data_IF_501916656381
#
_entry.id   IF_501916656381
#
_cell.length_a   1.000
_cell.length_b   1.000
_cell.length_c   1.000
_cell.angle_alpha   90.00
_cell.angle_beta   90.00
_cell.angle_gamma   90.00
#
_symmetry.space_group_name_H-M   'P 1'
#
loop_
_entity.id
_entity.type
_entity.pdbx_description
1 polymer ?
#
# COMPACT_ATOMS: atom_id res chain seq x y z
N UNK A 1 -39.50 -43.11 35.22
CA UNK A 1 -39.26 -41.93 34.53
C UNK A 1 -38.16 -41.13 34.89
N UNK A 2 -37.26 -41.45 34.15
CA UNK A 2 -35.97 -40.21 34.23
C UNK A 2 -35.68 -39.39 33.21
N UNK A 3 -35.59 -37.93 33.44
CA UNK A 3 -35.38 -37.16 32.31
C UNK A 3 -33.82 -37.20 32.34
N UNK A 4 -33.04 -37.58 31.33
CA UNK A 4 -31.70 -37.40 30.60
C UNK A 4 -31.47 -36.10 30.04
N UNK A 5 -30.83 -35.27 30.82
CA UNK A 5 -30.58 -33.42 30.23
C UNK A 5 -29.44 -33.68 30.03
N UNK A 6 -29.06 -33.26 28.21
CA UNK A 6 -27.63 -33.22 27.57
C UNK A 6 -26.69 -32.35 28.41
N UNK A 7 -25.31 -32.72 29.64
CA UNK A 7 -24.23 -31.77 29.56
C UNK A 7 -23.47 -31.54 28.22
N UNK A 8 -24.31 -30.35 27.34
CA UNK A 8 -23.26 -29.52 26.94
C UNK A 8 -21.83 -28.94 27.75
N UNK A 9 -20.70 -29.32 26.98
CA UNK A 9 -19.68 -29.52 27.63
C UNK A 9 -18.67 -28.32 26.93
N UNK A 10 -18.74 -26.96 27.58
CA UNK A 10 -18.02 -25.61 27.59
C UNK A 10 -16.70 -25.97 27.23
N UNK A 11 -16.24 -26.88 26.93
CA UNK A 11 -14.47 -26.75 27.01
C UNK A 11 -13.95 -26.29 25.93
N UNK A 12 -14.29 -25.72 24.38
CA UNK A 12 -13.69 -25.18 23.25
C UNK A 12 -13.02 -23.87 23.72
N UNK A 13 -14.13 -22.42 24.16
CA UNK A 13 -14.12 -21.45 24.20
C UNK A 13 -12.96 -21.27 25.27
N UNK A 14 -12.52 -21.70 26.16
CA UNK A 14 -11.58 -21.75 26.88
C UNK A 14 -10.17 -21.78 26.49
N UNK A 15 -9.72 -22.99 25.51
CA UNK A 15 -8.84 -23.63 24.87
C UNK A 15 -8.60 -22.36 24.04
N UNK A 16 -9.42 -21.75 23.07
CA UNK A 16 -9.31 -20.75 21.96
C UNK A 16 -8.75 -19.91 22.37
N UNK A 17 -9.24 -19.12 23.42
CA UNK A 17 -9.05 -17.45 23.98
C UNK A 17 -7.38 -18.00 24.49
N UNK A 18 -7.40 -19.05 25.47
CA UNK A 18 -5.73 -18.89 25.31
C UNK A 18 -4.90 -19.34 24.67
N UNK A 19 -5.06 -19.70 23.05
CA UNK A 19 -4.01 -19.66 22.56
C UNK A 19 -4.38 -18.72 21.07
N UNK A 20 -5.37 -17.72 21.31
CA UNK A 20 -5.24 -16.45 20.72
C UNK A 20 -4.24 -15.24 21.93
N UNK A 21 -4.68 -15.52 23.40
CA UNK A 21 -3.94 -14.56 23.99
C UNK A 21 -2.26 -14.95 23.96
N UNK A 22 -2.14 -16.32 24.10
CA UNK A 22 -0.59 -16.65 23.96
C UNK A 22 -0.18 -16.35 22.53
N UNK A 23 -0.92 -16.38 21.55
CA UNK A 23 0.03 -15.80 19.83
C UNK A 23 -0.15 -14.07 20.13
N UNK A 24 -1.11 -13.39 20.47
CA UNK A 24 -1.00 -12.31 20.67
C UNK A 24 0.64 -12.04 21.60
N UNK A 25 0.19 -12.20 22.81
CA UNK A 25 1.81 -12.12 24.18
C UNK A 25 3.08 -12.10 22.96
N UNK A 26 3.08 -13.46 21.87
CA UNK A 26 3.88 -13.68 21.21
C UNK A 26 4.68 -12.43 20.23
N UNK A 27 3.44 -12.17 19.72
CA UNK A 27 3.53 -10.91 18.84
C UNK A 27 3.68 -10.00 19.25
N UNK A 28 3.84 -9.25 20.62
CA UNK A 28 4.06 -8.30 21.61
C UNK A 28 5.50 -8.16 21.65
N UNK A 29 5.90 -9.55 22.63
CA UNK A 29 7.22 -9.25 22.33
C UNK A 29 8.35 -10.33 21.43
N UNK A 30 7.74 -10.23 20.49
CA UNK A 30 8.60 -9.97 19.44
C UNK A 30 9.17 -8.54 18.45
N UNK A 31 7.99 -7.34 18.86
CA UNK A 31 8.72 -6.20 18.47
C UNK A 31 9.73 -5.87 20.03
N UNK A 32 9.24 -6.31 21.00
CA UNK A 32 10.32 -5.74 22.47
C UNK A 32 11.72 -6.41 22.08
N UNK A 33 12.36 -6.92 21.64
CA UNK A 33 13.60 -7.89 21.75
C UNK A 33 14.07 -6.29 20.95
N UNK A 34 15.50 -6.05 21.97
CA UNK A 34 16.47 -5.37 21.67
C UNK A 34 17.34 -4.85 20.40
N UNK A 35 17.11 -6.25 19.66
CA UNK A 35 18.07 -6.18 18.22
C UNK A 35 17.64 -6.52 17.25
N UNK A 36 15.93 -5.97 16.70
CA UNK A 36 15.51 -6.83 15.54
C UNK A 36 16.38 -5.79 14.33
N UNK A 37 16.50 -6.67 13.74
CA UNK A 37 17.52 -6.46 11.94
C UNK A 37 16.07 -6.26 11.53
N UNK A 38 15.93 -5.07 10.58
CA UNK A 38 15.09 -4.45 9.69
C UNK A 38 15.79 -4.56 8.05
N UNK A 39 15.19 -4.87 7.28
CA UNK A 39 15.38 -5.54 6.08
C UNK A 39 14.27 -4.36 4.57
N UNK A 40 14.75 -3.49 3.92
CA UNK A 40 13.96 -2.87 2.87
C UNK A 40 14.39 -3.69 1.62
N UNK A 41 12.81 -3.87 1.25
CA UNK A 41 13.25 -4.50 -0.17
C UNK A 41 12.41 -3.78 -1.42
N UNK A 42 13.30 -3.25 -1.96
CA UNK A 42 12.81 -1.85 -2.80
C UNK A 42 13.64 -0.93 -2.84
N UNK A 43 13.58 0.01 -4.11
CA UNK A 43 15.16 1.02 -4.16
C UNK A 43 13.72 2.05 -4.64
N UNK A 44 12.84 2.38 -4.48
CA UNK A 44 12.28 3.84 -5.40
C UNK A 44 11.94 4.50 -4.38
N UNK A 45 11.37 6.06 -4.59
CA UNK A 45 11.26 6.75 -3.95
C UNK A 45 10.77 6.84 -2.40
N UNK A 46 9.53 5.67 -2.74
CA UNK A 46 9.15 5.51 -1.06
C UNK A 46 9.97 4.38 -0.84
N UNK A 47 10.90 3.60 -1.07
CA UNK A 47 11.60 2.80 -0.04
C UNK A 47 13.09 3.32 0.16
N UNK A 48 13.03 4.49 -0.19
CA UNK A 48 14.49 5.56 0.22
C UNK A 48 13.72 6.61 0.80
N UNK A 49 12.58 6.95 1.17
CA UNK A 49 12.07 7.98 1.98
C UNK A 49 11.89 6.74 3.54
N UNK A 50 11.39 5.72 3.44
CA UNK A 50 10.88 4.53 4.52
C UNK A 50 12.65 4.23 5.48
N UNK A 51 13.68 3.76 4.46
CA UNK A 51 14.51 3.27 4.99
C UNK A 51 15.59 4.86 5.48
N UNK A 52 15.45 6.13 5.35
CA UNK A 52 15.81 7.24 6.10
C UNK A 52 14.55 7.50 7.56
N UNK A 53 13.53 7.01 7.29
CA UNK A 53 12.52 6.79 8.61
C UNK A 53 13.21 5.48 9.52
N UNK A 54 12.97 4.57 8.80
CA UNK A 54 13.92 3.57 9.84
C UNK A 54 15.27 4.06 10.39
N UNK A 55 15.97 4.60 9.46
CA UNK A 55 17.48 4.73 10.31
C UNK A 55 17.20 5.86 11.18
N UNK A 56 15.82 6.80 11.97
CA UNK A 56 16.14 7.58 13.16
C UNK A 56 16.17 6.47 14.40
N UNK A 57 15.70 5.10 14.44
CA UNK A 57 15.58 4.09 15.20
C UNK A 57 16.32 2.84 15.83
N UNK A 58 17.12 2.43 13.78
CA UNK A 58 17.71 1.09 13.58
C UNK A 58 18.98 1.76 13.67
N UNK A 59 19.82 0.93 14.26
CA UNK A 59 21.39 1.24 13.49
C UNK A 59 22.11 1.14 12.50
N UNK A 60 21.28 -0.01 11.73
CA UNK A 60 21.52 -0.32 10.29
C UNK A 60 20.27 -1.02 9.91
N UNK A 61 20.41 -1.55 8.34
CA UNK A 61 19.32 -1.44 7.67
C UNK A 61 19.81 -2.49 6.03
N UNK A 62 19.40 -3.53 6.27
CA UNK A 62 19.35 -4.59 4.93
C UNK A 62 18.82 -4.12 4.10
N UNK A 63 19.56 -4.00 3.01
CA UNK A 63 18.68 -3.27 1.65
C UNK A 63 18.47 -4.15 0.63
N UNK A 64 18.01 -4.51 -0.08
CA UNK A 64 17.79 -5.03 -1.36
C UNK A 64 17.25 -4.30 -2.53
N UNK A 65 18.03 -4.09 -3.61
CA UNK A 65 18.20 -3.33 -4.77
C UNK A 65 18.34 -3.73 -6.48
N UNK A 66 17.49 -3.50 -7.07
CA UNK A 66 17.82 -4.17 -8.26
C UNK A 66 18.99 -3.69 -9.14
N UNK A 67 19.31 -2.57 -8.42
CA UNK A 67 20.56 -1.58 -9.53
C UNK A 67 21.57 -2.19 -8.66
N UNK A 68 22.82 -2.72 -8.95
CA UNK A 68 24.02 -2.24 -8.24
C UNK A 68 24.73 -1.13 -8.55
N UNK A 69 24.23 -0.44 -10.04
CA UNK A 69 24.98 0.83 -10.00
C UNK A 69 24.21 1.95 -8.92
N UNK A 70 22.75 2.14 -8.69
CA UNK A 70 22.49 2.33 -7.31
C UNK A 70 23.07 2.45 -5.70
N UNK A 71 23.73 1.10 -5.74
CA UNK A 71 24.08 0.58 -4.53
C UNK A 71 25.53 1.38 -4.58
N UNK A 72 26.43 1.22 -5.61
CA UNK A 72 27.96 2.22 -6.31
C UNK A 72 27.67 3.28 -5.98
N UNK A 73 26.61 4.13 -6.31
CA UNK A 73 26.24 5.60 -6.38
C UNK A 73 25.78 5.78 -4.50
N UNK A 74 25.55 5.08 -4.02
CA UNK A 74 25.19 5.62 -2.51
C UNK A 74 26.32 5.07 -1.62
N UNK A 75 27.08 4.03 -2.01
CA UNK A 75 28.65 3.69 -1.65
C UNK A 75 29.40 4.94 -1.43
N UNK A 76 29.43 5.34 -2.87
CA UNK A 76 30.49 6.77 -3.69
C UNK A 76 29.86 7.81 -3.20
N UNK A 77 28.94 8.19 -3.01
CA UNK A 77 28.39 9.68 -3.04
C UNK A 77 26.83 10.29 -2.41
N UNK A 78 26.67 8.84 -1.59
CA UNK A 78 25.81 9.23 -0.31
C UNK A 78 24.52 9.30 -0.94
N UNK A 79 24.58 9.02 -2.20
CA UNK A 79 23.05 9.80 -2.91
C UNK A 79 22.47 8.45 -3.25
N UNK A 80 21.31 8.34 -3.78
CA UNK A 80 20.62 7.30 -5.02
C UNK A 80 20.66 7.91 -6.13
N UNK A 81 21.15 7.01 -6.77
CA UNK A 81 21.28 7.77 -8.30
C UNK A 81 19.71 8.28 -9.14
N UNK A 82 18.52 7.20 -8.67
CA UNK A 82 17.59 7.61 -9.69
C UNK A 82 16.34 8.29 -9.11
N UNK A 83 16.52 8.43 -7.26
CA UNK A 83 15.30 8.54 -6.71
C UNK A 83 15.56 9.10 -5.21
N UNK A 84 15.18 10.30 -5.50
CA UNK A 84 15.56 11.24 -4.07
C UNK A 84 16.91 11.56 -3.66
N UNK A 85 17.42 12.39 -5.00
CA UNK A 85 18.86 12.18 -4.76
C UNK A 85 19.24 13.08 -4.07
N UNK A 86 18.17 14.20 -3.55
CA UNK A 86 18.73 15.16 -2.35
C UNK A 86 18.72 14.76 -0.76
N UNK A 87 18.05 13.26 -0.94
CA UNK A 87 18.47 12.91 0.81
C UNK A 87 20.07 12.10 0.50
N UNK A 88 20.54 12.64 1.91
CA UNK A 88 21.88 12.55 2.43
C UNK A 88 21.57 10.75 2.90
N UNK A 89 22.28 9.50 2.25
CA UNK A 89 22.42 8.38 3.18
C UNK A 89 23.94 7.95 3.46
N UNK A 90 23.91 7.17 5.07
CA UNK A 90 25.23 6.98 4.96
C UNK A 90 25.18 5.24 5.13
N UNK A 91 25.96 5.39 3.67
CA UNK A 91 26.72 3.68 3.52
C UNK A 91 27.31 3.12 4.83
N UNK A 92 27.97 3.63 5.76
CA UNK A 92 28.11 2.81 6.90
C UNK A 92 27.23 1.89 7.53
N UNK A 93 25.67 2.47 7.17
CA UNK A 93 24.63 2.25 8.24
C UNK A 93 23.99 0.93 7.33
N UNK A 94 23.73 0.66 5.83
CA UNK A 94 23.55 -0.03 4.91
C UNK A 94 24.14 -1.20 4.70
N UNK A 95 23.44 -2.28 4.80
CA UNK A 95 23.65 -3.47 4.10
C UNK A 95 23.19 -3.65 2.80
N UNK A 96 23.46 -3.25 1.88
CA UNK A 96 23.08 -2.88 0.25
C UNK A 96 23.23 -4.48 -0.22
N UNK A 97 22.43 -5.53 -0.87
CA UNK A 97 22.49 -5.86 -1.76
C UNK A 97 21.58 -6.32 -3.26
N UNK A 98 22.12 -7.01 -4.18
CA UNK A 98 21.12 -7.47 -5.11
C UNK A 98 20.65 -8.79 -4.95
N UNK A 99 21.07 -9.11 -4.13
CA UNK A 99 20.39 -11.03 -4.33
C UNK A 99 19.33 -10.78 -2.71
N UNK A 100 18.20 -10.61 -3.04
CA UNK A 100 16.81 -11.06 -2.04
C UNK A 100 17.38 -11.85 -1.07
N UNK A 101 17.52 -13.26 -1.26
CA UNK A 101 17.88 -14.24 -0.41
C UNK A 101 18.57 -13.46 0.59
N UNK A 102 19.56 -12.95 0.51
CA UNK A 102 20.75 -12.40 1.37
C UNK A 102 19.89 -11.59 2.22
N UNK A 103 19.28 -10.53 1.47
CA UNK A 103 18.68 -9.72 2.16
C UNK A 103 17.47 -9.76 3.48
N UNK A 104 16.49 -10.97 2.80
CA UNK A 104 15.85 -11.48 3.42
C UNK A 104 16.30 -12.05 4.59
N UNK A 105 17.41 -13.32 4.74
CA UNK A 105 17.57 -13.99 5.37
C UNK A 105 18.38 -12.97 6.37
N UNK A 106 18.83 -12.02 6.40
CA UNK A 106 19.92 -11.22 7.13
C UNK A 106 18.69 -10.80 8.29
N UNK A 107 17.56 -10.60 7.93
CA UNK A 107 16.04 -9.63 9.00
C UNK A 107 16.08 -10.42 9.42
N UNK A 108 14.46 -9.96 10.22
CA UNK A 108 13.43 -10.32 11.06
C UNK A 108 12.13 -9.59 10.41
N UNK A 109 12.22 -8.33 10.40
CA UNK A 109 11.18 -7.96 10.16
C UNK A 109 11.50 -7.05 8.28
N UNK A 110 11.03 -7.62 7.45
CA UNK A 110 10.78 -7.18 5.78
C UNK A 110 9.86 -6.18 5.42
N UNK A 111 10.07 -4.82 5.47
CA UNK A 111 9.57 -3.38 4.59
C UNK A 111 9.36 -4.12 3.64
N UNK A 112 8.21 -4.23 2.43
CA UNK A 112 8.54 -4.22 1.33
C UNK A 112 7.69 -3.21 0.54
N UNK A 113 8.43 -1.97 -0.20
CA UNK A 113 8.65 -1.19 -1.26
C UNK A 113 8.55 -0.88 -2.41
N UNK A 114 8.01 -2.16 -3.16
CA UNK A 114 8.23 -2.16 -4.60
C UNK A 114 6.99 -1.63 -5.43
N UNK A 115 7.10 -1.17 -6.28
CA UNK A 115 5.64 -1.48 -7.44
C UNK A 115 5.10 -2.76 -7.83
N UNK A 116 3.69 -2.19 -7.29
CA UNK A 116 2.55 -3.88 -7.65
C UNK A 116 3.39 -4.58 -8.78
N UNK A 117 2.95 -3.80 -10.00
CA UNK A 117 3.63 -4.55 -11.24
C UNK A 117 4.82 -4.76 -11.18
N UNK A 118 5.76 -4.59 -10.29
CA UNK A 118 7.56 -5.66 -10.28
C UNK A 118 7.26 -6.78 -9.22
N UNK A 119 6.10 -6.44 -8.24
CA UNK A 119 6.47 -6.94 -6.88
C UNK A 119 6.71 -8.98 -7.69
N UNK A 120 5.93 -9.42 -8.35
CA UNK A 120 6.35 -10.64 -8.55
C UNK A 120 7.55 -11.02 -9.38
N UNK A 121 8.24 -10.46 -10.14
CA UNK A 121 9.58 -9.84 -10.65
C UNK A 121 10.38 -10.00 -9.32
N UNK A 122 10.15 -9.53 -8.44
CA UNK A 122 10.97 -9.26 -7.41
C UNK A 122 10.49 -10.62 -6.77
N UNK A 123 9.66 -11.48 -6.06
CA UNK A 123 9.59 -11.96 -5.30
C UNK A 123 10.28 -13.83 -6.46
N UNK A 124 9.89 -13.45 -7.42
CA UNK A 124 10.72 -14.77 -8.47
C UNK A 124 11.73 -15.48 -8.17
N UNK A 125 12.78 -14.08 -7.72
CA UNK A 125 13.86 -14.80 -7.23
C UNK A 125 14.75 -15.24 -5.76
N UNK A 126 13.01 -15.09 -5.36
CA UNK A 126 13.59 -15.51 -3.56
C UNK A 126 12.79 -16.93 -3.57
N UNK A 127 13.93 -17.54 -3.19
CA UNK A 127 14.02 -19.19 -2.95
C UNK A 127 13.74 -19.97 -1.51
N UNK A 128 14.00 -18.70 0.16
CA UNK A 128 14.06 -18.83 1.38
C UNK A 128 12.60 -19.37 1.69
N UNK A 129 12.38 -19.16 3.12
CA UNK A 129 11.36 -19.24 3.88
C UNK A 129 11.11 -17.70 4.56
N UNK A 130 9.57 -17.51 4.87
CA UNK A 130 8.91 -16.10 5.49
C UNK A 130 8.52 -17.09 6.64
N UNK A 131 8.43 -18.27 7.11
CA UNK A 131 7.76 -18.41 8.25
C UNK A 131 7.93 -17.53 9.75
N UNK A 132 9.43 -17.48 10.03
CA UNK A 132 9.79 -16.29 10.98
C UNK A 132 9.92 -15.17 10.48
N UNK A 133 9.40 -14.33 9.70
CA UNK A 133 9.76 -13.16 9.42
C UNK A 133 8.68 -12.15 9.71
N UNK A 134 8.35 -11.05 10.34
CA UNK A 134 7.42 -9.86 10.27
C UNK A 134 7.56 -9.59 8.92
N UNK A 135 6.16 -9.07 8.00
CA UNK A 135 6.48 -8.78 7.13
C UNK A 135 5.47 -7.23 7.04
N UNK A 136 5.99 -6.46 6.73
CA UNK A 136 5.34 -4.78 6.26
C UNK A 136 5.12 -4.43 5.14
N UNK A 137 4.31 -4.43 4.59
CA UNK A 137 3.59 -3.90 3.06
C UNK A 137 3.48 -2.75 3.08
N UNK A 138 4.38 -1.83 1.92
CA UNK A 138 3.90 -0.42 1.33
C UNK A 138 3.76 -0.31 0.62
N UNK A 139 3.48 -1.18 0.12
CA UNK A 139 2.87 -1.80 -1.59
C UNK A 139 0.97 -0.86 -1.65
N UNK A 140 1.11 -0.73 -2.40
CA UNK A 140 -0.08 0.56 -2.61
C UNK A 140 -1.05 0.25 -4.21
N UNK A 141 -1.12 -1.17 -4.08
CA UNK A 141 -1.31 -2.29 -5.59
C UNK A 141 -1.87 -3.19 -5.01
N UNK A 142 -2.22 -3.89 -6.25
CA UNK A 142 -2.89 -5.87 -5.64
C UNK A 142 -1.61 -6.59 -6.86
N UNK A 143 -1.75 -8.10 -6.02
CA UNK A 143 -0.63 -9.22 -7.26
C UNK A 143 -1.61 -8.99 -8.58
N UNK A 144 -1.62 -8.81 -9.83
CA UNK A 144 -2.08 -8.64 -10.66
C UNK A 144 -2.47 -9.78 -11.65
N UNK A 145 -1.48 -10.82 -11.41
CA UNK A 145 -2.17 -12.07 -11.35
C UNK A 145 -3.17 -13.56 -10.93
N UNK A 146 -3.22 -12.72 -9.73
CA UNK A 146 -4.53 -13.42 -9.21
C UNK A 146 -5.12 -12.40 -8.30
N UNK A 147 -5.08 -11.16 -8.39
CA UNK A 147 -5.60 -10.28 -7.81
C UNK A 147 -5.98 -10.28 -6.52
N UNK A 148 -4.79 -10.53 -5.79
CA UNK A 148 -4.88 -10.91 -4.33
C UNK A 148 -4.03 -9.18 -3.82
N UNK A 149 -4.89 -9.03 -2.60
CA UNK A 149 -4.08 -7.84 -1.64
C UNK A 149 -2.65 -8.15 -1.61
N UNK A 150 -1.83 -7.51 -1.20
CA UNK A 150 -0.35 -8.46 -0.92
C UNK A 150 -0.13 -8.77 0.24
N UNK A 151 -1.39 -8.27 1.26
CA UNK A 151 -1.46 -9.12 2.92
C UNK A 151 -1.86 -10.69 2.22
N UNK A 152 -2.86 -10.91 1.79
CA UNK A 152 -3.38 -12.05 1.29
C UNK A 152 -2.48 -13.17 0.27
N UNK A 153 -1.74 -12.32 -0.42
CA UNK A 153 -0.41 -12.95 -0.85
C UNK A 153 0.81 -13.54 -0.16
N UNK A 154 1.38 -12.99 0.60
CA UNK A 154 1.99 -13.75 1.67
C UNK A 154 1.20 -14.51 2.53
N UNK A 155 -0.41 -14.37 2.77
CA UNK A 155 -0.84 -15.19 3.41
C UNK A 155 -0.65 -16.77 2.52
N UNK A 156 -1.42 -17.03 1.57
CA UNK A 156 -1.42 -17.72 1.01
C UNK A 156 -0.99 -18.29 0.06
N UNK A 157 0.39 -17.53 -0.40
CA UNK A 157 1.59 -18.37 -1.15
C UNK A 157 2.81 -18.46 -0.50
N UNK A 158 2.86 -17.58 0.88
CA UNK A 158 3.89 -17.96 1.71
C UNK A 158 3.81 -18.57 2.93
N UNK A 159 2.49 -18.90 3.27
CA UNK A 159 2.05 -19.24 4.35
C UNK A 159 2.20 -17.98 5.92
N UNK A 160 2.17 -17.05 5.74
CA UNK A 160 2.70 -15.92 6.15
C UNK A 160 1.38 -15.41 7.09
N UNK A 161 0.99 -16.18 8.28
CA UNK A 161 0.07 -15.56 9.18
C UNK A 161 -0.36 -13.91 9.04
N UNK A 162 -1.73 -13.66 9.25
CA UNK A 162 -2.40 -12.12 9.56
C UNK A 162 -1.61 -11.58 10.68
N UNK A 163 -1.53 -12.47 11.52
CA UNK A 163 -0.72 -12.15 12.98
C UNK A 163 0.61 -11.59 12.96
N UNK A 164 1.44 -11.68 11.74
CA UNK A 164 2.51 -11.66 11.12
C UNK A 164 2.95 -10.22 10.03
N UNK A 165 1.67 -10.17 9.69
CA UNK A 165 1.59 -8.49 8.31
C UNK A 165 1.47 -7.18 8.95
N UNK A 166 2.01 -6.75 8.55
CA UNK A 166 1.74 -5.06 8.83
C UNK A 166 1.50 -4.78 7.10
N UNK A 167 0.69 -3.34 7.17
CA UNK A 167 0.86 -2.47 6.40
C UNK A 167 0.85 -0.82 6.31
N UNK A 168 1.63 0.16 5.81
CA UNK A 168 2.20 1.10 5.79
C UNK A 168 1.67 1.87 4.64
N UNK A 169 0.35 2.59 5.54
CA UNK A 169 -0.31 3.52 4.51
C UNK A 169 -1.02 4.96 4.73
N UNK A 170 -1.41 6.01 4.47
CA UNK A 170 -1.65 7.23 4.72
C UNK A 170 -0.88 8.31 3.80
N UNK A 171 -1.50 9.34 4.19
CA UNK A 171 -1.41 10.74 2.88
C UNK A 171 0.21 11.11 2.97
N UNK A 172 0.87 10.33 2.48
CA UNK A 172 2.34 10.28 2.48
C UNK A 172 3.12 10.37 1.17
N UNK A 173 3.53 11.38 0.92
CA UNK A 173 4.22 11.80 -0.95
C UNK A 173 5.85 11.53 -0.11
N UNK A 174 6.28 10.50 -0.84
CA UNK A 174 7.96 10.51 -1.01
C UNK A 174 8.96 11.88 -0.39
N UNK A 175 8.48 12.29 -1.55
CA UNK A 175 9.26 13.86 -1.70
C UNK A 175 8.98 14.50 -0.64
N UNK A 176 7.67 14.52 0.26
CA UNK A 176 7.53 15.20 0.73
C UNK A 176 8.04 14.29 2.37
N UNK A 177 7.86 13.40 2.37
CA UNK A 177 8.38 12.45 3.79
C UNK A 177 10.19 13.27 3.50
N UNK A 178 10.87 12.91 2.68
CA UNK A 178 12.23 12.80 2.76
C UNK A 178 12.54 14.70 2.72
N UNK A 179 12.24 15.45 2.65
CA UNK A 179 12.13 16.99 2.89
C UNK A 179 11.76 17.37 4.71
N UNK A 180 11.52 16.16 5.61
CA UNK A 180 10.96 16.74 6.47
C UNK A 180 9.81 16.80 6.77
N UNK A 181 8.85 17.10 6.21
CA UNK A 181 7.62 17.85 5.88
C UNK A 181 6.88 17.10 6.57
N UNK A 182 5.68 17.38 7.99
CA UNK A 182 4.95 16.94 8.68
C UNK A 182 3.69 15.72 7.39
N UNK A 183 3.94 14.76 8.05
CA UNK A 183 3.01 13.41 7.39
C UNK A 183 2.61 12.93 8.36
N UNK A 184 1.66 11.74 8.24
CA UNK A 184 0.43 10.99 8.64
C UNK A 184 0.68 9.57 8.48
N UNK A 185 1.05 8.68 8.83
CA UNK A 185 1.18 7.46 8.18
C UNK A 185 0.28 6.36 9.35
N UNK A 186 -0.50 6.02 9.03
CA UNK A 186 -1.22 4.64 9.43
C UNK A 186 -0.79 3.49 9.70
N UNK A 187 -0.62 2.89 10.38
CA UNK A 187 0.43 1.09 10.38
C UNK A 187 -0.93 0.59 11.07
N UNK A 188 -1.46 -0.67 10.35
CA UNK A 188 -2.16 -1.38 10.23
C UNK A 188 -1.26 -3.08 10.74
N UNK A 189 -2.22 -3.51 11.75
CA UNK A 189 -1.90 -5.39 11.76
C UNK A 189 -3.18 -5.47 12.29
N UNK A 190 -2.99 -6.85 12.50
CA UNK A 190 -4.71 -7.80 12.93
C UNK A 190 -4.90 -7.54 14.30
N UNK A 191 -3.71 -7.10 15.08
CA UNK A 191 -3.89 -6.92 16.63
C UNK A 191 -2.87 -5.19 16.86
N UNK A 192 -4.48 -4.74 17.59
CA UNK A 192 -4.00 -3.26 17.73
C UNK A 192 -3.00 -2.87 18.70
N UNK A 193 -2.53 -4.06 19.27
CA UNK A 193 -0.83 -3.59 20.40
C UNK A 193 0.09 -3.27 19.47
N UNK A 194 0.30 -4.88 18.20
CA UNK A 194 0.94 -5.14 16.88
C UNK A 194 0.94 -3.40 16.39
N UNK A 195 0.01 -2.76 16.08
CA UNK A 195 -0.18 -1.87 15.04
C UNK A 195 0.72 -0.42 15.85
N UNK A 196 0.38 -0.48 17.42
CA UNK A 196 0.96 0.44 18.42
C UNK A 196 2.62 0.43 17.71
N UNK A 197 2.76 -0.76 18.33
CA UNK A 197 4.66 -0.80 17.61
C UNK A 197 4.89 -0.69 17.26
N UNK A 198 4.15 -1.04 15.61
CA UNK A 198 4.79 -0.46 14.50
C UNK A 198 4.43 0.94 14.31
N UNK A 199 4.06 1.64 15.19
CA UNK A 199 3.53 2.92 15.21
C UNK A 199 5.11 3.91 15.44
N UNK A 200 5.48 2.95 17.13
CA UNK A 200 6.94 3.55 17.43
C UNK A 200 8.00 2.86 16.56
N UNK A 201 7.82 2.74 15.80
CA UNK A 201 8.80 2.45 14.93
C UNK A 201 9.13 3.25 13.71
N UNK A 202 7.91 3.83 12.98
CA UNK A 202 7.92 4.62 12.35
C UNK A 202 8.05 6.23 12.45
N UNK A 203 7.26 6.81 14.04
CA UNK A 203 7.27 7.83 14.45
C UNK A 203 8.67 8.55 14.27
N UNK A 204 8.36 9.72 14.78
CA UNK A 204 9.50 10.75 14.84
C UNK A 204 9.09 12.17 14.47
N UNK A 205 9.99 13.28 14.96
CA UNK A 205 9.41 14.93 15.17
C UNK A 205 8.70 15.15 13.45
N UNK A 206 8.65 14.51 12.37
CA UNK A 206 7.83 14.65 11.56
C UNK A 206 6.91 13.86 11.00
N UNK A 207 7.00 12.81 11.19
CA UNK A 207 5.72 11.78 11.16
C UNK A 207 4.82 11.38 12.30
N UNK A 208 3.91 11.59 12.02
CA UNK A 208 2.73 11.13 13.08
C UNK A 208 2.12 9.66 12.55
N UNK A 209 2.16 8.72 13.38
CA UNK A 209 1.42 7.70 13.49
C UNK A 209 0.25 7.53 13.87
N UNK A 210 -0.68 6.94 13.36
CA UNK A 210 -2.43 6.32 14.25
C UNK A 210 -2.13 4.89 13.98
N UNK A 211 -2.39 4.15 14.75
CA UNK A 211 -2.88 2.55 14.37
C UNK A 211 -4.02 1.98 13.91
N UNK A 212 -3.99 0.87 12.71
CA UNK A 212 -5.39 0.61 12.36
C UNK A 212 -5.51 -1.13 12.86
N UNK A 213 -6.24 -1.76 12.79
CA UNK A 213 -6.68 -3.20 12.19
C UNK A 213 -6.84 -3.50 11.21
N UNK A 214 -8.02 -2.62 10.62
CA UNK A 214 -8.55 -2.89 9.24
C UNK A 214 -7.39 -2.95 7.92
N UNK A 215 -6.63 -4.23 8.15
CA UNK A 215 -5.71 -4.73 6.87
C UNK A 215 -6.50 -4.62 5.38
N UNK A 216 -7.58 -5.10 5.23
CA UNK A 216 -8.35 -4.87 3.83
C UNK A 216 -8.84 -3.51 3.73
N UNK A 217 -9.70 -2.64 4.84
CA UNK A 217 -9.70 -1.55 4.06
C UNK A 217 -8.62 -0.63 3.64
N UNK A 218 -7.72 -0.99 4.66
CA UNK A 218 -6.12 0.54 4.19
C UNK A 218 -5.54 -0.59 2.46
N UNK A 219 -5.40 -1.92 1.86
CA UNK A 219 -4.67 -2.18 1.20
C UNK A 219 -6.11 -1.81 -0.08
N UNK A 220 -7.09 -2.17 0.54
CA UNK A 220 -7.84 -1.74 -1.18
C UNK A 220 -8.33 -0.02 -1.09
N UNK A 221 -8.22 0.79 -0.15
CA UNK A 221 -8.34 2.02 0.19
C UNK A 221 -7.09 2.52 -0.60
N UNK A 222 -6.09 2.49 -0.26
CA UNK A 222 -4.24 2.40 -1.26
C UNK A 222 -4.64 2.13 -2.60
N UNK A 223 -5.10 1.28 -3.13
CA UNK A 223 -5.46 0.88 -4.18
C UNK A 223 -6.77 1.81 -5.31
N UNK A 224 -7.37 1.37 -4.69
CA UNK A 224 -8.65 2.61 -5.29
C UNK A 224 -8.41 3.88 -5.56
N UNK A 225 -7.69 4.75 -4.57
CA UNK A 225 -7.84 5.90 -4.67
C UNK A 225 -7.08 6.48 -5.59
N UNK A 226 -5.69 5.31 -6.14
CA UNK A 226 -4.84 5.68 -7.29
C UNK A 226 -5.71 5.48 -8.29
N UNK A 227 -6.89 4.47 -8.60
CA UNK A 227 -7.76 4.76 -9.85
C UNK A 227 -8.57 5.49 -9.64
N UNK A 228 -8.69 6.37 -8.75
CA UNK A 228 -9.35 7.69 -8.62
C UNK A 228 -8.63 9.44 -8.70
N UNK A 229 -7.68 8.56 -8.80
CA UNK A 229 -6.37 9.98 -9.29
C UNK A 229 -6.41 10.22 -10.55
N UNK A 230 -6.27 8.65 -11.14
CA UNK A 230 -6.28 9.00 -12.87
C UNK A 230 -7.64 9.08 -13.44
N UNK A 231 -8.58 8.93 -12.72
CA UNK A 231 -10.34 9.62 -12.94
C UNK A 231 -9.94 11.38 -13.16
N UNK A 232 -9.34 11.83 -11.87
CA UNK A 232 -8.96 13.39 -11.92
C UNK A 232 -8.13 13.74 -12.62
N UNK A 233 -6.69 13.25 -13.23
CA UNK A 233 -5.98 13.54 -14.02
C UNK A 233 -6.80 13.70 -15.42
N UNK A 234 -7.49 12.54 -15.51
CA UNK A 234 -8.63 12.75 -16.93
C UNK A 234 -8.48 14.10 -17.15
N UNK A 235 -10.35 14.28 -16.17
CA UNK A 235 -11.15 14.99 -15.88
C UNK A 235 -10.31 16.53 -16.25
N UNK A 236 -8.94 16.69 -15.19
CA UNK A 236 -8.16 17.99 -14.82
C UNK A 236 -7.69 18.27 -16.73
N UNK A 237 -7.11 17.12 -17.19
CA UNK A 237 -6.33 17.26 -19.22
C UNK A 237 -7.50 17.74 -19.85
N UNK A 238 -9.11 17.09 -19.60
CA UNK A 238 -10.14 17.80 -20.54
C UNK A 238 -10.69 19.08 -20.20
N UNK A 239 -9.93 19.48 -19.12
CA UNK A 239 -10.50 21.01 -18.46
C UNK A 239 -11.39 21.38 -17.76
N UNK A 240 -11.74 20.54 -16.79
CA UNK A 240 -12.92 20.22 -15.80
C UNK A 240 -12.35 21.41 -14.88
N UNK A 241 -12.82 22.01 -14.35
CA UNK A 241 -12.70 23.26 -12.82
C UNK A 241 -12.91 22.07 -11.86
N UNK A 242 -12.42 22.88 -10.86
CA UNK A 242 -12.32 23.21 -9.43
C UNK A 242 -13.65 22.59 -8.73
N UNK A 243 -15.08 23.07 -8.70
CA UNK A 243 -15.82 22.55 -8.72
C UNK A 243 -16.29 21.20 -8.95
N UNK A 244 -16.25 20.69 -10.65
CA UNK A 244 -16.65 19.01 -10.86
C UNK A 244 -15.34 18.40 -9.73
N UNK A 245 -14.10 19.17 -9.69
CA UNK A 245 -13.43 17.90 -8.70
C UNK A 245 -13.72 17.92 -7.72
N UNK A 246 -14.37 18.64 -6.75
CA UNK A 246 -14.98 18.97 -5.80
C UNK A 246 -15.66 17.25 -6.24
N UNK A 247 -17.22 17.43 -6.47
CA UNK A 247 -18.03 16.31 -7.20
C UNK A 247 -17.45 14.96 -7.22
N UNK A 248 -16.56 14.96 -8.06
CA UNK A 248 -15.93 13.58 -8.46
C UNK A 248 -15.42 13.10 -7.13
N UNK A 249 -14.66 13.87 -6.18
CA UNK A 249 -13.96 13.34 -4.71
C UNK A 249 -14.70 13.12 -4.41
N UNK A 250 -15.88 13.88 -4.12
CA UNK A 250 -17.17 13.46 -3.25
C UNK A 250 -17.14 11.87 -3.27
N UNK A 251 -18.08 11.41 -4.44
CA UNK A 251 -18.45 10.38 -4.93
C UNK A 251 -17.49 9.32 -5.41
N UNK A 252 -15.94 9.48 -5.89
CA UNK A 252 -14.86 8.68 -5.67
C UNK A 252 -15.34 8.21 -3.78
N UNK A 253 -14.99 8.95 -3.20
CA UNK A 253 -14.84 8.71 -1.51
C UNK A 253 -15.91 7.59 -1.32
N UNK A 254 -17.37 7.78 -1.77
CA UNK A 254 -18.26 7.25 -1.45
C UNK A 254 -18.38 5.51 -2.34
N UNK A 255 -17.84 5.72 -3.70
CA UNK A 255 -18.16 4.54 -4.08
C UNK A 255 -16.54 3.66 -3.30
N UNK A 256 -15.29 3.82 -2.67
CA UNK A 256 -14.76 3.34 -2.22
C UNK A 256 -15.22 3.21 -1.07
N UNK A 257 -15.70 3.88 -0.04
CA UNK A 257 -16.58 3.40 1.13
C UNK A 257 -18.08 2.49 1.13
N UNK A 258 -18.90 2.56 -0.16
CA UNK A 258 -19.47 1.47 -0.16
C UNK A 258 -19.16 -0.24 -1.34
N UNK A 259 -17.72 0.26 -2.14
CA UNK A 259 -17.24 -1.36 -2.39
C UNK A 259 -16.35 -1.62 -0.81
N UNK A 260 -15.90 -0.86 -0.08
CA UNK A 260 -15.15 -1.68 1.11
C UNK A 260 -16.42 -2.41 1.91
N UNK A 261 -17.58 -1.35 2.12
CA UNK A 261 -18.48 -2.16 3.35
C UNK A 261 -19.23 -3.53 2.66
N UNK A 262 -19.23 -3.19 1.51
CA UNK A 262 -19.80 -4.74 0.70
C UNK A 262 -18.89 -5.43 0.71
N UNK A 263 -17.76 -5.70 0.22
CA UNK A 263 -16.68 -6.76 0.08
C UNK A 263 -16.18 -6.93 1.48
N UNK A 264 -15.60 -6.09 2.42
CA UNK A 264 -14.62 -6.51 3.44
C UNK A 264 -15.42 -6.01 4.75
N UNK A 265 -16.68 -5.88 5.11
CA UNK A 265 -17.69 -5.36 6.12
C UNK A 265 -16.61 -4.82 7.65
N UNK A 266 -16.39 -3.78 8.57
CA UNK A 266 -16.17 -4.26 9.70
C UNK A 266 -16.37 -2.74 10.28
N UNK A 267 -17.14 -2.89 11.11
CA UNK A 267 -18.11 -2.28 11.97
C UNK A 267 -16.89 -1.24 13.20
N UNK A 268 -15.77 -1.09 13.09
CA UNK A 268 -14.85 -0.59 13.45
C UNK A 268 -14.35 0.40 12.31
N UNK A 269 -14.08 0.27 10.87
CA UNK A 269 -13.86 1.13 10.44
C UNK A 269 -14.38 2.67 10.13
N UNK A 270 -13.06 3.22 10.17
CA UNK A 270 -13.38 5.12 10.14
C UNK A 270 -12.47 5.16 8.90
N UNK A 271 -13.87 5.38 8.28
CA UNK A 271 -13.16 5.80 6.51
C UNK A 271 -13.07 7.69 6.44
N UNK A 272 -13.63 8.06 7.27
CA UNK A 272 -13.19 9.35 7.27
C UNK A 272 -11.46 9.41 7.91
N UNK A 273 -11.04 8.88 8.02
CA UNK A 273 -9.70 8.33 8.44
C UNK A 273 -8.53 9.20 7.36
N UNK A 274 -7.13 9.04 7.94
CA UNK A 274 -6.21 9.83 7.02
C UNK A 274 -5.55 8.63 6.35
N UNK A 275 -6.36 7.46 6.32
CA UNK A 275 -5.50 6.54 5.30
C UNK A 275 -6.12 6.22 4.47
N UNK A 276 -7.76 6.71 4.92
CA UNK A 276 -8.84 6.67 3.38
C UNK A 276 -9.02 8.23 2.90
N UNK A 277 -9.92 8.62 3.38
CA UNK A 277 -10.30 10.14 2.97
C UNK A 277 -8.78 10.94 2.81
N UNK A 278 -7.86 11.11 3.59
CA UNK A 278 -7.05 11.94 3.85
C UNK A 278 -5.77 11.42 1.99
N UNK A 279 -5.54 10.12 2.13
CA UNK A 279 -4.43 9.90 1.26
C UNK A 279 -5.42 9.35 -0.06
N UNK A 280 -7.06 9.90 -0.05
CA UNK A 280 -7.48 10.14 -1.40
C UNK A 280 -7.52 11.25 -1.73
N UNK A 281 -7.61 12.33 -0.81
CA UNK A 281 -7.69 13.87 -1.17
C UNK A 281 -6.45 14.71 -1.65
N UNK A 282 -5.09 13.80 -1.25
CA UNK A 282 -3.92 14.24 -1.19
C UNK A 282 -3.36 13.75 -2.40
N UNK A 283 -3.97 12.08 -2.98
CA UNK A 283 -3.31 11.49 -4.44
C UNK A 283 -4.22 12.03 -5.29
N UNK A 284 -5.52 12.51 -5.41
CA UNK A 284 -6.27 13.14 -6.36
C UNK A 284 -5.85 15.13 -6.84
N UNK A 285 -5.33 15.39 -5.73
CA UNK A 285 -5.13 16.81 -5.81
C UNK A 285 -3.68 17.75 -6.44
N UNK A 286 -2.53 16.26 -5.72
CA UNK A 286 -1.13 16.45 -5.40
C UNK A 286 -0.54 16.62 -6.76
N UNK A 287 0.46 17.37 -7.16
CA UNK A 287 1.74 17.33 -8.41
C UNK A 287 2.26 16.57 -8.18
N UNK A 288 2.28 15.57 -7.18
CA UNK A 288 3.24 14.89 -7.19
C UNK A 288 2.59 13.49 -7.40
N UNK A 289 1.44 13.43 -7.54
CA UNK A 289 0.55 12.34 -8.03
C UNK A 289 1.10 11.68 -9.53
N UNK A 290 1.57 10.62 -9.55
CA UNK A 290 1.82 9.69 -10.75
C UNK A 290 0.88 9.42 -11.34
N UNK A 291 -0.45 9.19 -10.68
CA UNK A 291 -1.59 8.57 -11.16
C UNK A 291 -2.61 9.59 -11.63
N UNK A 292 -2.39 10.66 -11.08
CA UNK A 292 -3.00 11.69 -11.52
C UNK A 292 -2.34 12.59 -12.80
N UNK A 293 -0.79 12.80 -13.09
CA UNK A 293 0.09 12.78 -14.00
C UNK A 293 -0.49 11.93 -14.97
N UNK A 294 -0.43 10.36 -15.54
CA UNK A 294 -1.09 9.78 -15.61
C UNK A 294 -2.26 10.01 -16.67
N UNK A 295 -3.22 10.34 -15.86
CA UNK A 295 -4.62 10.71 -16.39
C UNK A 295 -4.40 11.88 -17.06
N UNK A 296 -3.92 12.75 -16.44
CA UNK A 296 -3.80 14.51 -16.79
C UNK A 296 -3.21 14.42 -18.93
N UNK A 297 -2.36 13.63 -18.53
CA UNK A 297 -1.87 13.13 -20.08
C UNK A 297 -3.00 12.23 -20.95
N UNK A 298 -3.18 10.99 -20.61
CA UNK A 298 -4.87 10.95 -21.61
C UNK A 298 -5.89 11.72 -21.81
N UNK A 299 -6.33 12.83 -20.32
CA UNK A 299 -6.69 13.81 -21.11
C UNK A 299 -6.67 14.71 -21.95
N UNK A 300 -5.73 15.16 -22.10
CA UNK A 300 -4.76 15.90 -23.12
C UNK A 300 -4.77 15.27 -24.93
N UNK A 301 -5.02 14.02 -24.63
CA UNK A 301 -5.34 13.24 -25.99
C UNK A 301 -4.26 12.35 -26.07
N UNK A 302 -3.11 11.88 -25.12
CA UNK A 302 -2.04 10.95 -25.17
C UNK A 302 -2.95 9.37 -25.62
N UNK A 303 -2.09 8.54 -26.05
CA UNK A 303 -2.62 7.16 -26.14
C UNK A 303 -2.14 6.53 -24.39
N UNK A 304 -3.33 5.57 -23.99
CA UNK A 304 -2.59 5.10 -23.14
C UNK A 304 -0.94 4.98 -22.55
N UNK A 305 -0.88 3.94 -24.14
CA UNK A 305 0.61 3.33 -24.59
C UNK A 305 1.91 4.46 -24.02
N UNK A 306 1.62 5.89 -25.67
CA UNK A 306 2.13 6.67 -25.15
C UNK A 306 2.40 7.41 -23.68
N UNK A 307 1.44 7.50 -23.27
CA UNK A 307 1.40 7.90 -21.80
C UNK A 307 2.45 7.57 -20.53
N UNK A 308 2.54 5.68 -20.63
CA UNK A 308 3.35 4.72 -19.87
C UNK A 308 4.37 4.79 -20.69
N UNK A 309 4.77 5.44 -22.01
CA UNK A 309 6.07 5.77 -22.09
C UNK A 309 6.81 6.58 -21.59
N UNK A 310 6.27 7.62 -21.97
CA UNK A 310 6.88 9.35 -21.15
C UNK A 310 6.91 9.08 -20.39
N UNK A 311 6.47 8.87 -19.28
CA UNK A 311 6.45 8.19 -17.47
C UNK A 311 7.60 7.67 -16.96
N UNK A 312 8.14 8.31 -16.23
CA UNK A 312 9.37 7.84 -16.02
C UNK A 312 9.40 6.80 -14.58
N UNK A 313 7.77 6.58 -14.20
CA UNK A 313 7.90 5.65 -12.67
C UNK A 313 6.20 5.13 -13.49
N UNK A 314 5.77 4.28 -12.45
CA UNK A 314 4.69 3.17 -13.04
C UNK A 314 3.21 3.93 -12.32
N UNK A 315 2.35 4.26 -12.68
CA UNK A 315 1.23 4.94 -12.28
C UNK A 315 0.46 3.69 -11.54
N UNK A 316 0.52 3.46 -10.64
CA UNK A 316 0.11 2.25 -9.97
C UNK A 316 -1.65 1.38 -10.47
N UNK A 317 -2.24 2.79 -10.46
CA UNK A 317 -3.50 3.08 -10.70
C UNK A 317 -4.29 2.18 -12.05
N UNK A 318 -2.98 2.12 -13.36
CA UNK A 318 -3.33 1.51 -13.97
C UNK A 318 -3.52 -0.06 -13.81
N UNK A 319 -2.40 -0.33 -13.07
CA UNK A 319 -3.12 -2.52 -13.04
C UNK A 319 -4.33 -2.17 -11.88
N UNK A 320 -4.47 -1.35 -10.71
CA UNK A 320 -5.28 -1.29 -9.72
C UNK A 320 -6.41 -1.57 -10.51
N UNK A 321 -7.05 -0.22 -11.86
CA UNK A 321 -8.08 -0.48 -12.39
C UNK A 321 -8.38 -1.99 -13.19
N UNK A 322 -7.86 -2.77 -13.55
CA UNK A 322 -8.14 -4.34 -13.70
C UNK A 322 -8.13 -4.56 -12.94
N UNK A 323 -7.30 -5.05 -11.74
CA UNK A 323 -7.86 -6.22 -10.55
C UNK A 323 -9.28 -5.52 -9.73
N UNK A 324 -9.72 -4.24 -9.91
CA UNK A 324 -10.72 -4.11 -9.24
C UNK A 324 -11.89 -4.45 -10.21
N UNK A 325 -11.90 -4.00 -11.50
CA UNK A 325 -12.89 -5.01 -12.50
C UNK A 325 -13.04 -5.90 -12.16
N UNK A 326 -12.20 -7.02 -12.16
CA UNK A 326 -12.11 -8.56 -12.00
C UNK A 326 -12.87 -8.24 -11.00
N UNK A 327 -12.19 -8.16 -9.72
CA UNK A 327 -12.63 -8.83 -8.31
C UNK A 327 -14.26 -7.80 -8.71
N UNK A 328 -15.11 -6.98 -9.02
CA UNK A 328 -16.15 -6.39 -8.85
C UNK A 328 -17.27 -7.29 -9.42
N UNK A 329 -16.69 -7.82 -10.70
CA UNK A 329 -17.70 -9.19 -11.50
C UNK A 329 -18.30 -9.71 -10.29
N UNK A 330 -17.84 -10.40 -9.48
CA UNK A 330 -18.32 -11.43 -8.22
C UNK A 330 -19.20 -10.33 -7.43
N UNK A 331 -18.88 -9.10 -7.01
CA UNK A 331 -19.78 -8.52 -6.28
C UNK A 331 -20.89 -7.49 -6.73
N UNK A 332 -20.61 -7.42 -7.99
CA UNK A 332 -21.31 -6.26 -8.74
C UNK A 332 -22.41 -4.80 -8.18
N UNK A 333 -20.81 -4.46 -7.36
CA UNK A 333 -21.17 -3.02 -6.59
C UNK A 333 -21.23 -2.10 -7.99
N UNK A 334 -21.86 -0.90 -7.65
CA UNK A 334 -21.77 -0.05 -8.49
C UNK A 334 -20.64 1.07 -8.20
N UNK A 335 -19.92 1.07 -9.53
CA UNK A 335 -18.56 1.81 -9.00
C UNK A 335 -18.44 2.79 -10.67
N UNK A 336 -18.68 3.71 -10.69
CA UNK A 336 -19.19 4.55 -12.21
C UNK A 336 -17.92 5.04 -12.03
N UNK A 337 -16.90 5.13 -11.22
CA UNK A 337 -15.94 6.07 -11.60
C UNK A 337 -14.88 5.29 -11.80
N UNK A 338 -14.57 4.08 -11.46
CA UNK A 338 -13.84 2.98 -11.38
C UNK A 338 -13.67 2.38 -13.04
N UNK A 339 -14.93 2.22 -12.90
CA UNK A 339 -15.42 1.42 -14.21
C UNK A 339 -15.60 2.55 -15.58
N UNK A 340 -15.81 3.65 -15.50
CA UNK A 340 -14.75 4.84 -16.03
C UNK A 340 -13.62 4.90 -17.00
N UNK A 341 -12.68 4.48 -15.75
CA UNK A 341 -11.17 4.64 -15.80
C UNK A 341 -10.85 3.11 -16.50
N UNK A 342 -10.98 2.45 -16.29
CA UNK A 342 -11.01 0.99 -17.06
C UNK A 342 -11.34 0.77 -18.06
N UNK A 343 -12.67 1.48 -18.80
CA UNK A 343 -12.74 1.51 -20.11
C UNK A 343 -11.77 1.99 -20.91
N UNK A 344 -11.56 3.59 -20.06
CA UNK A 344 -10.57 4.13 -21.06
C UNK A 344 -9.56 3.87 -21.21
N UNK A 345 -8.99 2.83 -20.00
CA UNK A 345 -7.26 2.81 -20.30
C UNK A 345 -7.47 1.12 -20.64
N UNK A 346 -8.46 0.26 -20.70
CA UNK A 346 -8.37 -1.20 -21.15
C UNK A 346 -9.40 -1.64 -22.52
N UNK A 347 -10.35 -0.71 -22.69
CA UNK A 347 -10.97 -1.06 -23.99
C UNK A 347 -10.54 0.41 -24.37
N UNK A 348 -9.96 1.10 -24.63
CA UNK A 348 -9.56 2.59 -25.27
C UNK A 348 -10.63 3.23 -25.22
N UNK A 349 -11.83 3.14 -24.96
CA UNK A 349 -12.87 3.98 -25.64
C UNK A 349 -12.43 5.48 -25.17
N UNK A 350 -13.35 6.72 -25.95
CA UNK A 350 -13.11 7.79 -25.96
C UNK A 350 -13.07 8.78 -24.44
N UNK A 351 -12.16 9.40 -23.97
CA UNK A 351 -11.85 9.92 -23.20
C UNK A 351 -13.18 11.20 -22.47
N UNK A 352 -13.31 11.77 -23.67
CA UNK A 352 -14.73 13.00 -23.40
C UNK A 352 -15.79 12.38 -23.56
N UNK A 353 -16.14 11.51 -23.88
CA UNK A 353 -17.36 10.70 -24.12
C UNK A 353 -17.79 9.58 -22.61
N UNK A 354 -16.72 8.95 -22.38
CA UNK A 354 -17.01 8.30 -21.36
C UNK A 354 -17.20 9.25 -19.77
N UNK A 355 -16.27 10.12 -19.73
CA UNK A 355 -16.55 11.07 -18.87
C UNK A 355 -17.71 12.01 -18.87
N UNK A 356 -18.22 12.42 -20.14
CA UNK A 356 -19.22 13.63 -19.84
C UNK A 356 -20.50 12.27 -19.60
N UNK A 357 -20.21 10.81 -19.71
CA UNK A 357 -21.37 10.08 -19.12
C UNK A 357 -21.45 9.99 -17.74
N UNK A 358 -19.68 9.77 -17.57
CA UNK A 358 -20.11 9.34 -15.90
C UNK A 358 -20.48 10.93 -15.11
N UNK A 359 -20.18 12.37 -15.83
CA UNK A 359 -20.67 13.54 -15.13
C UNK A 359 -22.20 13.98 -14.69
N UNK A 360 -23.30 12.81 -15.66
CA UNK A 360 -24.80 12.30 -15.37
C UNK A 360 -25.20 11.31 -14.24
N UNK A 361 -23.98 10.71 -14.20
CA UNK A 361 -24.00 9.95 -13.04
C UNK A 361 -23.94 10.15 -11.41
N UNK A 362 -22.77 11.34 -11.67
CA UNK A 362 -22.59 11.26 -10.29
C UNK A 362 -23.48 12.48 -9.59
N UNK A 363 -23.53 12.74 -8.18
CA UNK A 363 -24.52 13.78 -7.34
C UNK A 363 -23.38 14.44 -6.34
#
# INVERSE_FOLDING_TARGET
MGKITPKFFSFSGKKVIFVLRRKLYVMITFFERENLRYAMIGSGSWATALVKLLLNHQQSISWFMRSQKNIDSIRENHHSRSYLQSVLLDPSRLNMSTDINEVIESADVLVFAVPSAYFMGVMANFTGSLENKFIISAIKGFVAENNLTIAEYFNQVHNVPFDRIGIISGPCHAEEVSMERLSYLTLTSKHIEVARALCDVFACKYIKTTPSTDIYGVEFAAALKNIYAIAAGICHGLGYGDNFMAVLMTNAFNELATFLNATHPDDNRVVKSAAYLGDLLVTGYSQFSRNRTFGNMIGKGYSVRSAQVEMSMVAEGYYASKCIHEINKEYRIDMPIAEAVYLILYEERYPPFVIKQLTEELF
#
